data_IF_533525250707
#
_entry.id   IF_533525250707
#
_cell.length_a   1.000
_cell.length_b   1.000
_cell.length_c   1.000
_cell.angle_alpha   90.00
_cell.angle_beta   90.00
_cell.angle_gamma   90.00
#
_symmetry.space_group_name_H-M   'P 1'
#
loop_
_entity.id
_entity.type
_entity.pdbx_description
1 polymer ?
#
# COMPACT_ATOMS: atom_id res chain seq x y z
N UNK A 1 10.49 1.57 19.13
CA UNK A 1 9.77 1.24 18.33
C UNK A 1 8.59 0.74 19.81
N UNK A 2 7.40 0.60 19.17
CA UNK A 2 6.16 0.16 19.91
C UNK A 2 5.37 -0.87 19.59
N UNK A 3 4.84 -1.64 19.97
CA UNK A 3 3.78 -2.71 19.80
C UNK A 3 2.99 -2.47 18.75
N UNK A 4 2.33 -1.22 18.16
CA UNK A 4 1.25 -0.90 17.21
C UNK A 4 2.44 -0.81 15.89
N UNK A 5 3.37 -0.67 16.19
CA UNK A 5 4.27 0.07 15.06
C UNK A 5 5.01 -1.65 14.29
N UNK A 6 5.18 -2.18 15.15
CA UNK A 6 5.63 -3.57 15.06
C UNK A 6 4.68 -4.72 14.31
N UNK A 7 3.21 -4.63 15.02
CA UNK A 7 2.26 -5.36 14.30
C UNK A 7 1.85 -4.87 13.09
N UNK A 8 1.65 -3.54 12.81
CA UNK A 8 1.79 -3.27 11.82
C UNK A 8 2.49 -3.35 10.46
N UNK A 9 3.91 -3.50 10.78
CA UNK A 9 4.97 -3.42 9.98
C UNK A 9 5.13 -4.94 9.54
N UNK A 10 4.05 -5.75 10.38
CA UNK A 10 4.07 -7.23 10.18
C UNK A 10 2.89 -7.79 9.57
N UNK A 11 1.41 -6.87 9.46
CA UNK A 11 0.91 -6.75 8.95
C UNK A 11 0.97 -6.80 7.81
N UNK A 12 1.50 -5.49 7.68
CA UNK A 12 2.10 -4.90 5.99
C UNK A 12 2.99 -6.01 5.14
N UNK A 13 3.98 -6.44 5.94
CA UNK A 13 4.70 -7.79 5.48
C UNK A 13 3.68 -9.28 5.07
N UNK A 14 3.25 -9.34 5.74
CA UNK A 14 2.35 -10.26 5.96
C UNK A 14 1.43 -10.32 4.59
N UNK A 15 0.85 -8.90 4.21
CA UNK A 15 -0.18 -8.63 3.26
C UNK A 15 0.78 -8.89 1.68
N UNK A 16 2.43 -8.75 1.75
CA UNK A 16 3.42 -8.88 0.62
C UNK A 16 3.35 -10.36 0.42
N UNK A 17 3.62 -11.11 0.86
CA UNK A 17 4.21 -12.74 1.75
C UNK A 17 3.05 -13.12 0.99
N UNK A 18 1.19 -12.50 1.27
CA UNK A 18 0.17 -13.13 0.82
C UNK A 18 0.05 -12.90 -0.93
N UNK A 19 0.44 -11.50 -1.38
CA UNK A 19 0.28 -11.59 -2.98
C UNK A 19 1.63 -12.51 -3.35
N UNK A 20 2.83 -12.33 -3.24
CA UNK A 20 4.03 -13.15 -3.48
C UNK A 20 3.02 -14.26 -3.53
N UNK A 21 2.66 -15.13 -2.71
CA UNK A 21 2.27 -16.72 -2.80
C UNK A 21 1.31 -17.07 -4.05
N UNK A 22 0.49 -15.49 -3.55
CA UNK A 22 -0.65 -15.72 -5.21
C UNK A 22 0.08 -15.53 -6.16
N UNK A 23 0.60 -14.71 -6.78
CA UNK A 23 1.60 -14.88 -7.88
C UNK A 23 2.69 -15.55 -8.06
N UNK A 24 3.00 -16.42 -6.99
CA UNK A 24 4.14 -17.39 -7.35
C UNK A 24 3.70 -18.73 -6.84
N UNK A 25 3.47 -18.78 -6.12
CA UNK A 25 2.32 -20.28 -6.14
C UNK A 25 1.60 -20.97 -6.90
N UNK A 26 0.30 -19.66 -7.06
CA UNK A 26 -1.05 -19.98 -7.67
C UNK A 26 -0.71 -19.79 -9.75
N UNK A 27 0.37 -18.87 -9.64
CA UNK A 27 0.92 -18.48 -10.93
C UNK A 27 -0.08 -17.87 -11.89
N UNK A 28 -0.72 -16.97 -10.83
CA UNK A 28 -1.96 -15.87 -11.64
C UNK A 28 -1.81 -14.53 -10.69
N UNK A 29 -2.02 -13.46 -11.63
CA UNK A 29 -2.39 -11.81 -10.97
C UNK A 29 -3.64 -11.17 -10.81
N UNK A 30 -4.69 -12.76 -11.67
CA UNK A 30 -5.96 -12.19 -11.40
C UNK A 30 -6.30 -11.39 -10.83
N UNK A 31 -7.23 -10.46 -10.78
CA UNK A 31 -7.79 -9.70 -10.00
C UNK A 31 -6.81 -8.43 -8.83
N UNK A 32 -5.64 -8.64 -9.56
CA UNK A 32 -4.65 -7.84 -8.99
C UNK A 32 -4.22 -6.53 -9.72
N UNK A 33 -3.93 -5.27 -9.44
CA UNK A 33 -3.98 -4.08 -10.20
C UNK A 33 -2.39 -3.64 -10.26
N UNK A 34 -1.61 -4.00 -11.61
CA UNK A 34 -0.35 -4.00 -11.93
C UNK A 34 -0.19 -2.21 -11.81
N UNK A 35 -1.14 -1.39 -11.58
CA UNK A 35 -0.83 -0.01 -11.80
C UNK A 35 -0.77 0.02 -10.21
N UNK A 36 -1.59 -0.55 -9.15
CA UNK A 36 -1.40 -0.29 -7.54
C UNK A 36 0.41 -0.92 -7.37
N UNK A 37 0.51 -2.04 -7.79
CA UNK A 37 1.72 -2.24 -7.75
C UNK A 37 2.74 -1.76 -7.87
N UNK A 38 2.67 -1.16 -9.23
CA UNK A 38 3.75 0.27 -9.18
C UNK A 38 3.63 1.55 -8.69
N UNK A 39 2.82 1.61 -8.28
CA UNK A 39 2.38 3.28 -7.32
C UNK A 39 3.18 2.82 -6.01
N UNK A 40 2.70 1.34 -5.20
CA UNK A 40 3.67 1.23 -4.11
C UNK A 40 5.20 1.12 -4.65
N UNK A 41 5.51 0.82 -5.75
CA UNK A 41 6.80 0.70 -5.71
C UNK A 41 7.77 1.93 -5.95
N UNK A 42 7.07 3.27 -6.57
CA UNK A 42 7.13 4.24 -6.62
C UNK A 42 7.33 4.88 -5.20
N UNK A 43 6.22 4.56 -4.42
CA UNK A 43 6.49 4.89 -3.31
C UNK A 43 7.60 4.48 -1.78
N UNK A 44 8.09 3.57 -2.07
CA UNK A 44 8.94 2.89 -1.83
C UNK A 44 10.64 3.34 -2.08
N UNK A 45 10.31 3.36 -3.64
CA UNK A 45 11.82 4.21 -3.82
C UNK A 45 12.51 5.31 -3.47
N UNK A 46 11.16 5.97 -3.18
CA UNK A 46 11.25 7.49 -3.27
C UNK A 46 11.39 7.74 -1.56
N UNK A 47 10.48 7.07 -0.84
CA UNK A 47 10.68 7.20 0.93
C UNK A 47 11.97 6.55 1.38
N UNK A 48 12.53 5.32 0.43
CA UNK A 48 13.56 4.71 1.33
C UNK A 48 15.12 5.09 0.37
N UNK A 49 15.20 6.34 -0.20
CA UNK A 49 16.17 7.16 -0.15
C UNK A 49 17.15 7.21 0.26
N UNK A 50 16.15 7.92 2.14
CA UNK A 50 17.68 7.81 2.78
C UNK A 50 18.43 6.02 3.33
N UNK A 51 18.29 5.37 2.72
CA UNK A 51 19.26 4.04 2.91
C UNK A 51 20.75 4.43 3.12
N UNK A 52 21.07 5.34 1.61
CA UNK A 52 22.25 5.72 1.85
C UNK A 52 22.93 7.00 2.81
N UNK A 53 22.07 7.75 3.19
CA UNK A 53 22.52 8.45 4.07
C UNK A 53 22.25 8.73 5.50
N UNK A 54 21.38 7.77 5.93
CA UNK A 54 20.77 7.55 7.44
C UNK A 54 21.23 6.17 7.81
N UNK A 55 21.75 5.63 8.68
CA UNK A 55 21.65 4.08 9.11
C UNK A 55 20.78 4.55 10.45
N UNK A 56 19.55 3.94 10.96
CA UNK A 56 18.61 4.49 11.96
C UNK A 56 18.95 2.55 12.77
N UNK A 57 18.75 1.55 12.23
CA UNK A 57 18.86 0.26 13.05
C UNK A 57 18.63 -0.77 11.85
N UNK A 58 19.54 -1.86 12.01
CA UNK A 58 19.51 -3.05 11.11
C UNK A 58 18.30 -3.72 10.88
N UNK A 59 17.16 -3.86 11.63
CA UNK A 59 15.60 -3.91 11.45
C UNK A 59 15.26 -2.69 10.49
N UNK A 60 15.36 -2.12 10.43
CA UNK A 60 15.08 -0.83 9.65
C UNK A 60 15.48 -0.82 8.16
N UNK A 61 16.81 -0.79 8.25
CA UNK A 61 17.27 -1.12 7.13
C UNK A 61 16.92 -2.36 6.27
N UNK A 62 17.01 -3.83 6.89
CA UNK A 62 16.24 -4.83 6.52
C UNK A 62 15.01 -4.51 5.87
N UNK A 63 14.32 -4.17 6.86
CA UNK A 63 12.92 -3.99 6.45
C UNK A 63 12.64 -3.06 5.09
N UNK A 64 13.42 -2.10 4.93
CA UNK A 64 13.42 -1.13 3.36
C UNK A 64 13.79 -2.14 2.52
N UNK A 65 14.78 -2.76 2.89
CA UNK A 65 15.26 -3.77 1.69
C UNK A 65 14.22 -4.65 1.06
N UNK A 66 13.50 -5.15 2.35
CA UNK A 66 12.75 -6.58 1.86
C UNK A 66 11.46 -5.82 1.32
N UNK A 67 11.07 -4.49 1.43
CA UNK A 67 9.86 -3.61 1.01
C UNK A 67 10.04 -3.50 -0.79
N UNK A 68 11.53 -2.93 -0.72
CA UNK A 68 11.57 -2.72 -2.17
C UNK A 68 12.10 -3.94 -2.88
N UNK A 69 12.78 -4.81 -2.45
CA UNK A 69 12.86 -6.08 -3.42
C UNK A 69 11.64 -6.99 -3.61
N UNK A 70 10.77 -6.96 -2.27
CA UNK A 70 9.28 -7.82 -2.88
C UNK A 70 8.95 -7.00 -3.77
N UNK A 71 8.43 -5.89 -3.54
CA UNK A 71 7.87 -5.06 -4.65
C UNK A 71 8.04 -4.78 -5.75
N UNK A 72 9.32 -4.74 -5.97
CA UNK A 72 9.74 -5.17 -7.24
C UNK A 72 9.67 -6.25 -8.07
N UNK A 73 10.16 -7.40 -7.09
CA UNK A 73 9.43 -8.92 -7.75
C UNK A 73 8.19 -9.06 -7.74
N UNK A 74 7.45 -8.28 -7.42
CA UNK A 74 5.74 -8.64 -7.70
C UNK A 74 5.52 -7.89 -8.93
N UNK A 75 5.91 -6.34 -9.03
CA UNK A 75 5.68 -5.78 -10.90
C UNK A 75 6.57 -6.21 -11.44
N UNK A 76 7.72 -7.12 -11.31
CA UNK A 76 8.55 -7.92 -12.23
C UNK A 76 7.86 -8.83 -12.49
N UNK A 77 7.38 -10.11 -11.64
CA UNK A 77 6.51 -10.95 -12.06
C UNK A 77 5.52 -10.87 -13.03
N UNK A 78 4.74 -9.99 -12.25
CA UNK A 78 3.34 -9.18 -13.49
C UNK A 78 3.52 -8.63 -14.64
N UNK A 79 4.78 -8.19 -15.28
CA UNK A 79 5.30 -7.79 -16.30
C UNK A 79 5.99 -8.24 -17.37
N UNK A 80 6.68 -9.54 -16.85
CA UNK A 80 7.94 -9.64 -17.93
C UNK A 80 7.34 -11.52 -17.20
N UNK A 81 6.55 -12.13 -16.57
CA UNK A 81 6.65 -13.45 -16.55
C UNK A 81 5.78 -13.95 -16.99
N UNK A 82 6.35 -15.33 -18.49
CA UNK A 82 5.32 -15.53 -19.60
C UNK A 82 4.36 -16.58 -19.31
N UNK A 83 3.89 -16.55 -17.89
CA UNK A 83 2.82 -17.05 -17.59
C UNK A 83 1.95 -16.01 -16.91
N UNK A 84 2.54 -15.81 -15.49
CA UNK A 84 1.66 -14.58 -15.24
C UNK A 84 0.87 -13.90 -15.66
N UNK A 85 1.73 -12.77 -16.23
CA UNK A 85 1.53 -11.87 -17.68
C UNK A 85 0.34 -12.23 -18.43
N UNK A 86 -0.03 -13.22 -18.66
CA UNK A 86 -1.34 -13.46 -19.30
C UNK A 86 -2.79 -13.83 -18.87
N UNK A 87 -2.21 -13.13 -17.24
CA UNK A 87 -3.37 -13.86 -16.56
C UNK A 87 -3.90 -12.24 -15.75
N UNK A 88 -3.10 -11.21 -15.79
CA UNK A 88 -3.47 -10.13 -15.79
C UNK A 88 -4.83 -9.07 -16.69
N UNK A 89 -5.49 -8.89 -16.17
CA UNK A 89 -6.84 -7.99 -16.67
C UNK A 89 -6.50 -6.65 -17.08
N UNK A 90 -6.08 -6.71 -18.08
CA UNK A 90 -5.55 -5.32 -18.48
C UNK A 90 -7.00 -4.06 -18.86
N UNK A 91 -7.73 -5.06 -19.41
CA UNK A 91 -9.02 -4.26 -19.36
C UNK A 91 -9.86 -3.69 -18.31
N UNK A 92 -9.85 -4.37 -17.12
CA UNK A 92 -9.89 -4.03 -15.79
C UNK A 92 -9.59 -3.32 -15.37
N UNK A 93 -8.38 -3.19 -15.32
CA UNK A 93 -7.49 -2.15 -14.79
C UNK A 93 -7.32 -1.03 -15.98
N UNK A 94 -8.31 -0.17 -15.78
CA UNK A 94 -8.04 1.06 -16.40
C UNK A 94 -7.83 2.83 -15.70
N UNK A 95 -7.62 2.30 -15.01
CA UNK A 95 -7.54 3.74 -13.60
C UNK A 95 -6.52 4.23 -14.31
N UNK A 96 -6.25 5.76 -14.66
CA UNK A 96 -5.06 6.99 -14.99
C UNK A 96 -4.57 6.57 -13.70
N UNK A 97 -3.39 5.89 -13.43
CA UNK A 97 -2.60 6.20 -12.34
C UNK A 97 -1.69 8.39 -12.12
N UNK A 98 -2.27 8.80 -13.72
CA UNK A 98 -1.02 9.80 -13.45
C UNK A 98 -2.43 10.86 -12.62
N UNK A 99 -3.70 10.41 -12.56
CA UNK A 99 -4.53 11.68 -11.55
C UNK A 99 -4.12 11.14 -10.11
N UNK A 100 -3.34 10.33 -9.72
CA UNK A 100 -2.89 10.22 -8.34
C UNK A 100 -1.34 11.03 -8.09
N UNK A 101 -0.64 10.65 -9.29
CA UNK A 101 1.10 10.80 -9.39
C UNK A 101 0.82 12.45 -9.38
N UNK A 102 -0.04 12.97 -10.42
CA UNK A 102 0.17 14.38 -10.40
C UNK A 102 -0.14 15.42 -9.26
N UNK A 103 -1.33 14.90 -8.61
CA UNK A 103 -1.79 15.73 -7.67
C UNK A 103 -0.42 15.59 -6.42
N UNK A 104 0.07 14.56 -6.42
CA UNK A 104 0.55 13.99 -5.26
C UNK A 104 2.15 15.06 -5.32
N UNK A 105 2.32 14.83 -6.71
CA UNK A 105 3.53 15.42 -6.93
C UNK A 105 3.52 17.09 -6.71
N UNK A 106 2.14 17.84 -6.86
CA UNK A 106 2.13 19.21 -6.65
C UNK A 106 1.98 19.14 -5.17
N UNK A 107 1.24 18.17 -4.82
CA UNK A 107 1.23 18.66 -2.83
C UNK A 107 2.19 18.60 -2.06
N UNK A 108 2.97 17.61 -2.64
CA UNK A 108 4.62 17.50 -2.48
C UNK A 108 5.31 18.87 -2.43
N UNK A 109 5.54 19.56 -3.65
CA UNK A 109 6.16 20.81 -3.57
C UNK A 109 5.59 21.75 -2.95
N UNK A 110 4.14 22.05 -2.77
CA UNK A 110 3.78 23.30 -1.79
C UNK A 110 3.84 22.93 -0.62
N UNK A 111 3.96 21.96 0.37
CA UNK A 111 3.62 21.68 1.20
C UNK A 111 5.13 20.93 2.12
N UNK A 112 6.32 20.29 1.40
CA UNK A 112 7.22 20.45 1.99
C UNK A 112 7.71 21.27 3.02
N UNK A 113 8.12 20.68 4.11
CA UNK A 113 8.87 21.22 5.25
C UNK A 113 10.65 22.08 4.84
N UNK A 114 11.06 21.78 4.18
CA UNK A 114 12.17 21.79 3.53
C UNK A 114 12.42 21.65 2.33
N UNK A 115 12.55 22.24 1.41
CA UNK A 115 13.58 22.05 0.14
C UNK A 115 14.23 21.53 0.04
N UNK A 116 14.41 20.36 0.22
CA UNK A 116 15.73 19.25 0.21
C UNK A 116 14.31 18.12 -0.89
N UNK A 117 15.65 17.37 -1.84
CA UNK A 117 15.17 16.95 -2.78
C UNK A 117 14.54 15.50 -2.01
N UNK A 118 15.39 14.65 -0.66
CA UNK A 118 15.13 13.84 -0.14
C UNK A 118 13.55 14.18 0.75
N UNK A 119 13.20 15.42 1.37
CA UNK A 119 12.16 16.02 2.04
C UNK A 119 10.77 15.65 1.12
N UNK A 120 11.21 16.20 -0.41
CA UNK A 120 10.31 16.40 -1.42
C UNK A 120 9.62 15.31 -1.38
N UNK A 121 10.78 14.33 -2.09
CA UNK A 121 10.67 12.70 -2.49
C UNK A 121 9.98 11.85 -0.91
N UNK A 122 10.05 12.37 -0.11
CA UNK A 122 9.18 11.31 1.28
C UNK A 122 8.43 12.26 1.44
N UNK A 123 7.90 13.32 1.12
CA UNK A 123 6.41 13.89 1.63
C UNK A 123 5.67 13.27 0.31
N UNK A 124 5.78 13.57 -1.09
CA UNK A 124 5.54 12.70 -1.84
C UNK A 124 5.39 11.33 -1.73
N UNK A 125 5.99 10.36 -1.44
CA UNK A 125 6.07 9.24 -0.99
C UNK A 125 4.79 9.05 -0.31
N UNK A 126 4.62 10.25 0.94
CA UNK A 126 3.07 9.97 1.85
C UNK A 126 1.73 9.99 1.25
N UNK A 127 1.73 11.36 0.13
CA UNK A 127 0.72 11.75 -0.09
C UNK A 127 0.58 10.65 -1.46
N UNK A 128 1.19 9.70 -2.09
CA UNK A 128 0.49 9.28 -2.93
C UNK A 128 0.35 7.68 -2.48
N UNK A 129 0.87 7.23 -1.19
CA UNK A 129 0.61 6.21 -0.25
C UNK A 129 -0.23 6.19 0.00
N UNK A 130 -1.34 7.62 0.35
CA UNK A 130 -2.48 7.57 0.99
C UNK A 130 -4.29 7.11 -0.16
N UNK A 131 -3.40 7.20 -1.75
CA UNK A 131 -4.23 7.11 -2.87
C UNK A 131 -3.93 5.53 -3.42
N UNK A 132 -2.57 5.02 -3.32
CA UNK A 132 -2.20 4.36 -4.33
C UNK A 132 -2.99 2.95 -4.07
N UNK A 133 -3.39 2.75 -3.39
CA UNK A 133 -4.64 2.05 -3.41
C UNK A 133 -5.52 1.78 -4.26
N UNK A 134 -6.12 3.08 -4.90
CA UNK A 134 -7.27 2.87 -5.73
C UNK A 134 -7.63 2.26 -7.02
N UNK A 135 -6.51 1.86 -7.42
CA UNK A 135 -6.89 1.21 -8.70
C UNK A 135 -7.29 0.11 -8.47
N UNK A 136 -6.21 -0.81 -7.28
CA UNK A 136 -7.23 -2.31 -6.70
C UNK A 136 -8.15 -2.28 -6.83
N UNK A 137 -8.88 -1.19 -5.77
CA UNK A 137 -10.30 -1.15 -5.26
C UNK A 137 -11.29 -0.58 -6.54
N UNK A 138 -11.03 -0.06 -7.40
CA UNK A 138 -11.51 0.01 -8.47
C UNK A 138 -11.86 -1.17 -9.61
N UNK A 139 -10.56 -1.94 -9.61
CA UNK A 139 -10.13 -3.33 -10.30
C UNK A 139 -10.81 -3.99 -9.63
N UNK A 140 -11.04 -4.26 -8.17
CA UNK A 140 -12.30 -5.25 -7.53
C UNK A 140 -13.72 -5.15 -7.62
N UNK A 141 -14.02 -3.59 -7.88
CA UNK A 141 -15.27 -3.28 -7.85
C UNK A 141 -15.87 -3.54 -9.20
N UNK A 142 -15.12 -3.94 -10.18
CA UNK A 142 -15.27 -4.29 -11.74
C UNK A 142 -15.41 -6.02 -12.03
N UNK A 143 -14.48 -6.62 -10.95
CA UNK A 143 -14.41 -7.86 -10.72
C UNK A 143 -15.50 -8.25 -10.07
N UNK A 144 -16.54 -8.59 -10.72
CA UNK A 144 -17.48 -9.19 -9.25
C UNK A 144 -17.18 -10.55 -8.74
N UNK A 145 -16.01 -10.81 -9.03
CA UNK A 145 -15.40 -12.31 -8.21
C UNK A 145 -14.25 -12.25 -8.33
N UNK A 146 -14.15 -11.71 -6.43
CA UNK A 146 -13.02 -11.74 -5.89
C UNK A 146 -12.47 -12.80 -5.28
N UNK A 147 -11.32 -13.30 -5.54
CA UNK A 147 -10.27 -14.26 -4.87
C UNK A 147 -10.36 -14.24 -3.52
N UNK A 148 -10.14 -15.20 -2.38
CA UNK A 148 -9.99 -14.87 -1.09
C UNK A 148 -8.52 -14.89 -0.91
N UNK A 149 -7.58 -14.67 -1.34
CA UNK A 149 -6.12 -14.31 -1.18
C UNK A 149 -5.66 -13.16 -1.84
N UNK A 150 -6.38 -12.52 -2.69
CA UNK A 150 -6.96 -10.51 -3.05
C UNK A 150 -7.42 -10.61 -2.05
N UNK A 151 -8.47 -10.64 -1.88
CA UNK A 151 -9.22 -10.31 -0.63
C UNK A 151 -8.49 -10.23 1.07
N UNK A 152 -8.02 -10.98 1.06
CA UNK A 152 -6.91 -11.33 2.12
C UNK A 152 -5.81 -9.91 2.32
N UNK A 153 -5.14 -10.03 0.74
CA UNK A 153 -4.25 -8.77 0.86
C UNK A 153 -4.53 -7.89 1.35
N UNK A 154 -5.80 -7.52 0.72
CA UNK A 154 -6.31 -5.91 0.50
C UNK A 154 -6.60 -5.72 1.94
N UNK A 155 -7.18 -6.57 2.74
CA UNK A 155 -7.36 -6.05 4.30
C UNK A 155 -6.23 -6.22 4.84
N UNK A 156 -5.32 -6.83 4.91
CA UNK A 156 -3.80 -7.26 5.79
C UNK A 156 -3.24 -5.59 5.05
N UNK A 157 -3.81 -5.30 3.96
CA UNK A 157 -3.33 -3.73 3.92
C UNK A 157 -3.92 -2.52 4.19
N UNK A 158 -5.19 -2.69 4.65
CA UNK A 158 -6.17 -2.00 5.27
C UNK A 158 -5.50 -1.91 6.60
N UNK A 159 -5.35 -3.43 7.45
CA UNK A 159 -5.57 -3.48 8.52
C UNK A 159 -3.84 -3.06 9.57
N UNK A 160 -2.77 -3.01 8.00
CA UNK A 160 -1.56 -2.10 8.96
C UNK A 160 -1.86 -0.60 9.49
N UNK A 161 -2.22 0.26 8.39
CA UNK A 161 -2.92 1.21 8.45
C UNK A 161 -3.66 1.53 9.64
N UNK A 162 -4.48 0.63 9.83
CA UNK A 162 -5.33 1.11 11.22
C UNK A 162 -4.40 0.93 12.44
N UNK A 163 -3.17 0.05 12.20
CA UNK A 163 -2.38 -0.24 13.52
C UNK A 163 -1.65 1.23 13.30
N UNK A 164 -1.21 1.74 12.33
CA UNK A 164 -0.48 3.28 12.12
C UNK A 164 -0.93 4.47 12.62
N UNK A 165 -2.33 4.37 12.63
CA UNK A 165 -2.82 5.54 13.65
C UNK A 165 -2.87 5.22 14.51
N UNK A 166 -3.78 3.76 15.32
CA UNK A 166 -2.95 3.88 16.83
C UNK A 166 -1.53 3.57 17.31
N UNK A 167 -0.67 3.81 16.11
CA UNK A 167 0.81 4.00 16.51
C UNK A 167 1.30 5.67 16.71
N UNK A 168 0.08 5.95 16.17
CA UNK A 168 0.23 7.81 16.24
C UNK A 168 -0.34 8.06 17.26
N UNK A 169 -1.82 7.76 17.74
CA UNK A 169 -2.34 8.43 18.60
C UNK A 169 -1.56 8.18 20.41
N UNK A 170 -0.86 6.95 20.13
CA UNK A 170 0.44 6.32 21.59
C UNK A 170 1.45 7.27 21.73
N UNK A 171 2.09 7.50 20.08
CA UNK A 171 3.55 8.20 20.75
C UNK A 171 2.77 10.04 20.41
N UNK A 172 1.80 10.40 19.93
CA UNK A 172 1.11 11.92 20.39
C UNK A 172 1.00 11.82 22.16
N UNK A 173 0.78 10.85 22.98
CA UNK A 173 0.60 10.67 23.95
C UNK A 173 1.58 10.63 24.88
N UNK A 174 2.81 9.39 24.38
CA UNK A 174 3.82 8.86 24.92
C UNK A 174 5.75 10.30 24.69
N UNK A 175 5.36 10.41 23.76
CA UNK A 175 6.37 11.36 23.00
C UNK A 175 5.81 12.85 23.47
N UNK A 176 7.01 14.14 24.08
CA UNK A 176 6.97 15.25 24.15
C UNK A 176 7.46 15.75 22.72
N UNK A 177 5.98 16.80 21.89
CA UNK A 177 6.38 17.49 20.61
C UNK A 177 6.67 16.63 19.71
N UNK A 178 5.88 15.36 19.65
CA UNK A 178 5.09 14.90 18.35
C UNK A 178 4.01 15.67 17.78
N UNK A 179 4.08 15.77 16.65
CA UNK A 179 3.42 16.47 15.88
C UNK A 179 3.91 16.98 14.28
N UNK A 180 3.55 15.25 13.79
CA UNK A 180 3.76 15.35 12.36
C UNK A 180 1.92 15.00 11.47
N UNK A 181 1.48 15.83 11.53
CA UNK A 181 0.18 16.30 11.01
C UNK A 181 -0.04 15.98 9.73
N UNK A 182 0.69 15.92 8.97
CA UNK A 182 0.81 15.80 7.46
C UNK A 182 0.93 14.15 7.42
N UNK A 183 1.47 12.91 7.96
CA UNK A 183 1.50 11.76 8.27
C UNK A 183 -0.09 11.28 8.54
N UNK A 184 -0.66 12.17 9.51
CA UNK A 184 -1.76 11.61 10.30
C UNK A 184 -3.17 11.90 9.53
N UNK A 185 -3.25 13.39 8.26
CA UNK A 185 -4.22 13.26 7.54
C UNK A 185 -4.09 12.17 6.48
N UNK A 186 -2.99 12.20 5.96
CA UNK A 186 -3.11 11.24 4.78
C UNK A 186 -3.52 9.82 5.18
N UNK A 187 -2.84 9.03 6.33
CA UNK A 187 -3.06 8.06 6.59
C UNK A 187 -5.32 8.13 7.66
N UNK A 188 -5.31 9.16 7.75
CA UNK A 188 -6.51 8.98 7.69
C UNK A 188 -7.64 8.99 6.37
N UNK A 189 -7.37 9.62 5.40
CA UNK A 189 -7.57 9.68 4.02
C UNK A 189 -7.35 8.28 3.31
N UNK A 190 -6.16 7.38 3.86
CA UNK A 190 -6.35 6.33 3.66
C UNK A 190 -7.09 5.56 4.28
N UNK A 191 -6.93 5.68 5.30
CA UNK A 191 -8.24 4.53 6.43
C UNK A 191 -9.78 4.27 5.32
N UNK A 192 -10.53 5.95 5.09
CA UNK A 192 -11.24 6.41 4.71
C UNK A 192 -11.20 5.67 3.28
N UNK A 193 -10.26 5.10 2.42
CA UNK A 193 -10.86 4.67 1.42
C UNK A 193 -10.53 3.12 1.41
N UNK A 194 -10.48 2.56 2.43
CA UNK A 194 -10.34 1.12 3.01
C UNK A 194 -11.87 1.02 3.59
N UNK A 195 -12.69 1.91 4.28
CA UNK A 195 -13.65 1.69 4.95
C UNK A 195 -15.10 1.02 4.15
N UNK A 196 -15.21 1.35 2.98
CA UNK A 196 -16.13 0.38 1.73
C UNK A 196 -15.55 -0.87 1.61
N UNK A 197 -14.59 -1.33 1.33
CA UNK A 197 -13.94 -2.44 1.33
C UNK A 197 -14.01 -3.30 2.55
N UNK A 198 -13.92 -2.98 3.69
CA UNK A 198 -14.24 -3.80 5.32
C UNK A 198 -15.34 -3.91 5.54
N UNK A 199 -16.04 -2.91 4.81
CA UNK A 199 -17.68 -3.23 5.40
C UNK A 199 -17.78 -4.84 5.12
N UNK A 200 -17.89 -4.94 3.38
CA UNK A 200 -18.27 -6.09 1.84
C UNK A 200 -17.18 -7.24 2.50
N UNK A 201 -16.11 -6.81 3.00
CA UNK A 201 -15.16 -7.82 3.32
C UNK A 201 -15.71 -8.92 4.46
N UNK A 202 -16.04 -7.82 5.48
CA UNK A 202 -16.55 -8.32 6.70
C UNK A 202 -17.98 -8.87 6.45
N UNK A 203 -18.74 -8.84 5.71
CA UNK A 203 -20.41 -9.22 5.67
C UNK A 203 -20.17 -10.76 4.62
N UNK A 204 -18.79 -10.69 3.36
CA UNK A 204 -18.93 -11.42 2.81
C UNK A 204 -18.54 -12.96 3.92
N UNK A 205 -17.32 -12.61 5.22
CA UNK A 205 -16.80 -13.07 5.72
C UNK A 205 -18.29 -14.00 6.44
N UNK A 206 -18.78 -12.84 7.12
CA UNK A 206 -19.85 -13.50 8.30
C UNK A 206 -21.12 -14.34 7.35
N UNK A 207 -21.02 -13.73 6.43
CA UNK A 207 -21.86 -14.78 5.21
C UNK A 207 -21.94 -16.13 4.97
N UNK A 208 -20.28 -16.48 4.47
CA UNK A 208 -19.20 -17.38 4.33
C UNK A 208 -19.48 -17.28 2.73
N UNK A 209 -19.86 -16.13 2.06
CA UNK A 209 -20.08 -15.68 0.88
C UNK A 209 -19.20 -15.82 0.20
N UNK A 210 -18.71 -15.50 -1.42
CA UNK A 210 -17.70 -14.77 -2.55
C UNK A 210 -17.88 -13.35 -2.19
N UNK A 211 -16.89 -12.75 -1.79
CA UNK A 211 -16.50 -11.59 -1.35
C UNK A 211 -16.33 -10.94 -3.32
N UNK A 212 -17.87 -9.97 -3.42
CA UNK A 212 -18.40 -9.26 -4.66
C UNK A 212 -18.30 -7.52 -3.87
N UNK A 213 -17.63 -6.50 -4.14
CA UNK A 213 -17.98 -5.40 -4.38
C UNK A 213 -19.30 -4.97 -4.95
N UNK A 214 -19.80 -3.60 -4.83
CA UNK A 214 -21.03 -3.03 -5.51
C UNK A 214 -20.28 -2.07 -6.71
N UNK A 215 -20.56 -2.44 -7.98
CA UNK A 215 -20.51 -2.09 -9.23
C UNK A 215 -20.91 -0.31 -9.40
#
# INVERSE_FOLDING_TARGET
>A
MNVFRLAGDMMHLLSIIVLLLKITGIKSCRGVSLKTQELYLLVFITRYLDIFTNFVSLYNTVMKLVFLGTSSAIVYYMRYHRIIKLTYDKEQDTFKYLLLVAPAAVLALLTSHVYTVLEVLWTFSIYLEAVAIMPQLVLLQRTQNIDNLTGNYVFLLGCYRGLYILNWIYRYFTEKHYRQWLVWGCGLVQTIIYCDFFYYYFQSWQNNEKLALPA
#
